data_IF_842071986144
#
_entry.id   IF_842071986144
#
_cell.length_a   1.000
_cell.length_b   1.000
_cell.length_c   1.000
_cell.angle_alpha   90.00
_cell.angle_beta   90.00
_cell.angle_gamma   90.00
#
_symmetry.space_group_name_H-M   'P 1'
#
loop_
_entity.id
_entity.type
_entity.pdbx_description
1 polymer ?
#
# COMPACT_ATOMS: atom_id res chain seq x y z
N UNK A 1 12.56 -13.74 6.65
CA UNK A 1 11.77 -13.37 5.50
C UNK A 1 11.01 -14.71 4.99
N UNK A 2 10.00 -14.71 4.46
CA UNK A 2 9.73 -16.37 3.97
C UNK A 2 8.89 -15.73 2.46
N UNK A 3 8.95 -16.89 1.53
CA UNK A 3 8.14 -16.32 0.76
C UNK A 3 7.16 -17.59 0.24
N UNK A 4 6.04 -17.48 -0.21
CA UNK A 4 4.84 -18.24 -0.90
C UNK A 4 5.84 -18.66 -2.04
N UNK A 5 4.97 -19.96 -2.57
CA UNK A 5 5.30 -19.97 -3.67
C UNK A 5 5.04 -19.29 -5.03
N UNK A 6 4.03 -19.01 -4.91
CA UNK A 6 3.45 -18.00 -5.93
C UNK A 6 3.66 -16.31 -5.22
N UNK A 7 3.58 -15.37 -5.58
CA UNK A 7 3.56 -14.00 -4.79
C UNK A 7 1.87 -13.48 -4.65
N UNK A 8 1.58 -13.67 -5.87
CA UNK A 8 -0.13 -13.45 -6.32
C UNK A 8 -0.69 -13.95 -7.49
N UNK A 9 -1.96 -14.18 -7.10
CA UNK A 9 -2.81 -14.07 -8.55
C UNK A 9 -3.53 -13.91 -8.03
N UNK A 10 -4.74 -13.67 -9.43
CA UNK A 10 -5.89 -13.04 -9.67
C UNK A 10 -7.20 -14.13 -10.13
N UNK A 11 -7.90 -14.56 -9.93
CA UNK A 11 -8.55 -15.57 -10.17
C UNK A 11 -9.61 -14.58 -11.23
N UNK A 12 -10.44 -15.44 -12.41
CA UNK A 12 -11.47 -14.87 -13.23
C UNK A 12 -12.75 -15.64 -13.32
N UNK A 13 -13.65 -15.21 -13.53
CA UNK A 13 -15.07 -16.46 -13.39
C UNK A 13 -14.70 -17.93 -14.11
N UNK A 14 -14.15 -17.45 -15.07
CA UNK A 14 -13.90 -19.18 -16.00
C UNK A 14 -12.92 -20.26 -15.60
N UNK A 15 -12.60 -19.81 -14.19
CA UNK A 15 -11.97 -20.69 -13.40
C UNK A 15 -10.55 -20.56 -13.71
N UNK A 16 -9.81 -19.48 -14.82
CA UNK A 16 -8.41 -19.31 -15.03
C UNK A 16 -7.97 -18.32 -14.01
N UNK A 17 -6.62 -17.80 -13.95
CA UNK A 17 -6.11 -16.71 -13.12
C UNK A 17 -4.84 -16.02 -14.03
N UNK A 18 -4.54 -14.74 -13.55
CA UNK A 18 -3.53 -14.23 -13.92
C UNK A 18 -2.77 -14.43 -12.06
N UNK A 19 -1.04 -14.70 -12.95
CA UNK A 19 -0.19 -15.36 -11.82
C UNK A 19 0.71 -14.53 -11.91
N UNK A 20 1.59 -14.20 -10.89
CA UNK A 20 2.85 -13.61 -10.57
C UNK A 20 3.76 -14.30 -9.43
N UNK A 21 5.02 -14.87 -9.82
CA UNK A 21 5.94 -14.88 -9.39
C UNK A 21 7.19 -13.93 -9.29
N UNK A 22 7.86 -14.83 -8.31
CA UNK A 22 9.25 -14.04 -8.70
C UNK A 22 10.48 -14.49 -9.55
N UNK A 23 9.94 -13.73 -10.50
CA UNK A 23 10.47 -14.26 -12.29
C UNK A 23 9.89 -13.86 -12.76
N UNK A 24 10.44 -12.98 -13.86
CA UNK A 24 9.31 -12.04 -15.00
C UNK A 24 9.68 -13.43 -16.02
N UNK A 25 10.05 -14.39 -15.95
CA UNK A 25 10.09 -15.36 -16.99
C UNK A 25 9.60 -16.39 -16.22
N UNK A 26 9.10 -16.96 -15.23
CA UNK A 26 7.65 -17.84 -15.19
C UNK A 26 7.07 -17.28 -15.00
N UNK A 27 6.39 -16.12 -14.95
CA UNK A 27 5.66 -15.13 -15.23
C UNK A 27 4.81 -15.36 -16.88
N UNK A 28 6.02 -14.99 -17.21
CA UNK A 28 5.70 -14.55 -18.94
C UNK A 28 5.29 -15.89 -19.42
N UNK A 29 5.66 -16.92 -19.07
CA UNK A 29 5.53 -18.38 -19.65
C UNK A 29 3.80 -18.83 -19.07
N UNK A 30 3.42 -18.09 -18.14
CA UNK A 30 1.84 -18.60 -17.61
C UNK A 30 0.92 -17.62 -18.78
N UNK A 31 1.21 -16.35 -19.41
CA UNK A 31 0.89 -15.68 -20.04
C UNK A 31 0.53 -15.78 -21.52
N UNK A 32 0.70 -16.94 -22.14
CA UNK A 32 0.36 -17.53 -23.84
C UNK A 32 0.82 -16.05 -24.68
N UNK A 33 0.54 -15.85 -25.37
CA UNK A 33 0.45 -14.49 -26.39
C UNK A 33 0.61 -13.18 -25.71
N UNK A 34 0.61 -13.26 -24.30
CA UNK A 34 1.24 -12.03 -23.87
C UNK A 34 2.10 -12.12 -22.99
N UNK A 35 3.18 -13.13 -23.13
CA UNK A 35 4.73 -13.39 -22.59
C UNK A 35 5.59 -12.03 -22.85
N UNK A 36 5.47 -11.99 -24.42
CA UNK A 36 6.51 -11.27 -24.89
C UNK A 36 5.94 -9.58 -24.89
N UNK A 37 4.61 -9.04 -23.92
CA UNK A 37 3.58 -7.75 -23.93
C UNK A 37 4.40 -7.62 -22.47
N UNK A 38 4.22 -8.92 -21.37
CA UNK A 38 4.61 -8.61 -20.42
C UNK A 38 6.18 -8.23 -19.80
N UNK A 39 6.41 -9.32 -20.37
CA UNK A 39 8.36 -8.62 -20.46
C UNK A 39 8.73 -7.35 -21.02
N UNK A 40 8.31 -6.81 -22.13
CA UNK A 40 8.42 -5.27 -22.02
C UNK A 40 7.89 -4.04 -21.45
N UNK A 41 6.42 -4.34 -20.98
CA UNK A 41 5.83 -3.81 -20.04
C UNK A 41 6.98 -3.98 -18.69
N UNK A 42 7.08 -4.58 -17.67
CA UNK A 42 7.63 -4.79 -16.55
C UNK A 42 9.15 -5.00 -16.57
N UNK A 43 9.91 -5.98 -17.17
CA UNK A 43 10.92 -6.54 -17.57
C UNK A 43 12.05 -5.86 -17.39
N UNK A 44 12.33 -4.34 -18.20
CA UNK A 44 13.36 -3.36 -17.55
C UNK A 44 13.24 -2.82 -16.26
N UNK A 45 11.94 -3.22 -15.53
CA UNK A 45 11.73 -2.04 -14.57
C UNK A 45 12.02 -3.39 -13.38
N UNK A 46 12.02 -4.52 -13.55
CA UNK A 46 12.18 -5.07 -12.82
C UNK A 46 13.93 -5.69 -12.84
N UNK A 47 14.38 -5.89 -13.68
CA UNK A 47 15.70 -5.69 -13.84
C UNK A 47 16.88 -4.65 -13.19
N UNK A 48 15.87 -3.37 -13.49
CA UNK A 48 17.24 -2.44 -12.81
C UNK A 48 16.35 -1.72 -11.69
N UNK A 49 15.76 -2.23 -11.05
CA UNK A 49 14.50 -2.04 -9.40
C UNK A 49 15.20 -0.83 -9.03
N UNK A 50 16.08 -1.15 -8.46
CA UNK A 50 17.44 -0.73 -7.23
C UNK A 50 17.58 0.59 -7.72
N UNK A 51 17.92 0.72 -8.65
CA UNK A 51 18.46 2.13 -9.53
C UNK A 51 16.72 2.63 -9.76
N UNK A 52 15.63 2.25 -10.04
CA UNK A 52 15.19 2.76 -10.06
C UNK A 52 14.15 3.56 -9.22
N UNK A 53 14.21 2.60 -8.00
CA UNK A 53 13.35 2.66 -6.57
C UNK A 53 14.38 3.95 -6.01
N UNK A 54 15.64 4.32 -6.23
CA UNK A 54 16.13 5.31 -5.48
C UNK A 54 15.68 6.27 -6.20
N UNK A 55 15.81 6.20 -7.73
CA UNK A 55 15.11 7.89 -7.77
C UNK A 55 13.93 8.41 -7.64
N UNK A 56 12.75 7.33 -8.10
CA UNK A 56 11.33 7.16 -7.77
C UNK A 56 10.76 7.33 -6.43
N UNK A 57 11.57 6.98 -5.55
CA UNK A 57 11.07 6.90 -4.06
C UNK A 57 12.03 8.34 -3.38
N UNK A 58 12.23 9.05 -4.27
CA UNK A 58 13.20 10.51 -3.32
C UNK A 58 11.70 11.22 -3.93
N UNK A 59 11.96 12.85 -3.30
CA UNK A 59 10.83 13.87 -3.79
C UNK A 59 11.41 14.07 -4.76
N UNK A 60 10.28 14.76 -5.88
CA UNK A 60 10.45 14.79 -6.80
C UNK A 60 11.12 16.36 -7.44
N UNK A 61 11.26 17.00 -6.72
CA UNK A 61 12.28 18.48 -6.74
C UNK A 61 13.64 17.69 -6.61
N UNK A 62 14.00 16.89 -6.60
CA UNK A 62 15.38 16.25 -6.95
C UNK A 62 16.12 15.86 -7.73
N UNK A 63 17.63 16.09 -8.56
CA UNK A 63 17.49 15.58 -9.74
C UNK A 63 17.73 14.21 -9.49
N UNK A 64 17.67 13.71 -10.77
CA UNK A 64 17.89 11.79 -10.62
C UNK A 64 18.83 11.58 -10.93
N UNK A 65 19.20 10.63 -10.78
CA UNK A 65 20.90 9.96 -10.32
C UNK A 65 20.78 8.91 -11.66
N UNK A 66 19.49 8.78 -12.33
CA UNK A 66 19.39 7.57 -13.89
C UNK A 66 18.48 8.31 -14.41
N UNK A 67 18.44 9.10 -14.93
CA UNK A 67 17.77 10.28 -16.18
C UNK A 67 17.25 9.55 -17.28
N UNK A 68 18.22 8.42 -17.68
CA UNK A 68 17.80 7.88 -19.39
C UNK A 68 16.91 6.72 -18.53
N UNK A 69 16.64 5.99 -17.11
CA UNK A 69 15.99 5.12 -16.88
C UNK A 69 14.87 5.96 -16.36
N UNK A 70 14.76 6.86 -15.56
CA UNK A 70 13.36 7.56 -15.55
C UNK A 70 12.80 8.02 -16.66
N UNK A 71 13.28 8.35 -17.87
CA UNK A 71 12.75 8.29 -18.99
C UNK A 71 12.42 7.41 -20.06
N UNK A 72 12.83 5.77 -19.80
CA UNK A 72 12.16 5.05 -20.11
C UNK A 72 10.70 4.50 -19.22
N UNK A 73 10.68 4.79 -18.03
CA UNK A 73 9.46 4.60 -17.30
C UNK A 73 8.51 5.51 -17.60
N UNK A 74 8.87 6.65 -17.13
CA UNK A 74 8.21 7.90 -17.27
C UNK A 74 7.09 8.05 -18.64
N UNK A 75 7.00 7.49 -19.47
CA UNK A 75 5.73 7.07 -20.49
C UNK A 75 4.87 6.50 -20.27
N UNK A 76 5.28 5.26 -19.85
CA UNK A 76 4.31 4.48 -19.41
C UNK A 76 4.02 4.88 -18.17
N UNK A 77 4.77 5.28 -17.19
CA UNK A 77 3.75 5.80 -15.69
C UNK A 77 3.03 6.62 -15.63
N UNK A 78 2.95 7.78 -16.69
CA UNK A 78 1.96 8.76 -16.82
C UNK A 78 0.48 8.19 -17.05
N UNK A 79 0.50 6.90 -18.22
CA UNK A 79 -0.35 6.65 -18.68
C UNK A 79 -1.21 6.51 -17.91
N UNK A 80 -3.00 6.56 -17.83
CA UNK A 80 -3.87 5.85 -17.23
C UNK A 80 -4.02 4.32 -17.37
N UNK A 81 -4.18 3.24 -16.60
CA UNK A 81 -3.75 1.57 -16.16
C UNK A 81 -4.97 1.34 -17.16
N UNK A 82 -6.32 2.01 -17.05
CA UNK A 82 -7.22 1.45 -18.40
C UNK A 82 -6.58 2.15 -19.80
N UNK A 83 -5.32 2.59 -20.20
CA UNK A 83 -4.87 2.54 -21.53
C UNK A 83 -3.89 1.53 -21.06
N UNK A 84 -3.06 1.26 -20.36
CA UNK A 84 -1.97 0.16 -20.20
C UNK A 84 -2.59 -1.31 -20.34
N UNK A 85 -3.84 -1.33 -19.93
CA UNK A 85 -4.17 -2.62 -19.92
C UNK A 85 -4.45 -3.12 -21.21
N UNK A 86 -4.94 -1.97 -22.75
CA UNK A 86 -5.29 -2.41 -23.96
C UNK A 86 -4.37 -2.85 -24.61
N UNK A 87 -3.28 -2.79 -23.48
CA UNK A 87 -1.48 -3.20 -24.22
C UNK A 87 -1.65 -4.79 -24.60
N UNK A 88 -2.02 -5.54 -23.14
CA UNK A 88 -2.36 -6.89 -22.92
C UNK A 88 -3.92 -7.62 -23.92
N UNK A 89 -3.65 -9.12 -24.37
CA UNK A 89 -4.71 -9.08 -25.32
C UNK A 89 -5.51 -10.36 -23.95
N UNK A 90 -4.94 -11.32 -23.61
CA UNK A 90 -5.64 -12.16 -22.59
C UNK A 90 -6.40 -11.57 -21.39
N UNK A 91 -7.33 -12.20 -20.68
CA UNK A 91 -8.22 -11.26 -19.54
C UNK A 91 -6.87 -11.59 -18.20
N UNK A 92 -6.78 -12.84 -18.57
CA UNK A 92 -5.50 -13.02 -17.27
C UNK A 92 -4.35 -11.78 -17.26
N UNK A 93 -4.10 -11.71 -18.08
CA UNK A 93 -2.60 -10.73 -18.31
C UNK A 93 -3.42 -9.22 -18.00
N UNK A 94 -4.41 -8.72 -18.19
CA UNK A 94 -5.19 -7.58 -17.84
C UNK A 94 -5.80 -7.62 -16.48
N UNK A 95 -6.42 -8.90 -15.97
CA UNK A 95 -6.65 -8.81 -14.77
C UNK A 95 -5.43 -8.22 -13.75
N UNK A 96 -4.43 -9.35 -13.60
CA UNK A 96 -3.19 -9.67 -12.68
C UNK A 96 -2.69 -7.89 -13.07
N UNK A 97 -2.61 -7.09 -14.17
CA UNK A 97 -2.56 -5.93 -13.66
C UNK A 97 -3.04 -5.11 -13.67
N UNK A 98 -4.59 -5.39 -13.38
CA UNK A 98 -5.37 -4.40 -12.77
C UNK A 98 -5.39 -4.75 -11.23
N UNK A 99 -5.03 -5.55 -10.35
CA UNK A 99 -4.83 -5.96 -9.79
C UNK A 99 -3.80 -5.19 -8.80
N UNK A 100 -2.62 -5.19 -9.67
CA UNK A 100 -1.39 -4.36 -9.26
C UNK A 100 -1.94 -2.80 -9.38
N UNK A 101 -2.49 -2.58 -10.01
CA UNK A 101 -2.80 -1.16 -10.29
C UNK A 101 -3.77 -0.98 -9.31
N UNK A 102 -4.61 -1.52 -8.69
CA UNK A 102 -6.17 -1.00 -7.82
C UNK A 102 -5.04 -0.69 -6.27
N UNK A 103 -3.83 -1.60 -6.41
CA UNK A 103 -3.38 -0.50 -4.89
C UNK A 103 -2.86 0.55 -5.08
N UNK A 104 -3.26 1.34 -5.93
CA UNK A 104 -3.21 2.88 -6.23
C UNK A 104 -4.70 3.80 -5.45
N UNK A 105 -5.59 2.86 -4.81
CA UNK A 105 -6.50 3.40 -4.50
C UNK A 105 -7.42 4.69 -5.06
N UNK A 106 -7.65 4.70 -6.23
CA UNK A 106 -7.97 5.58 -6.68
C UNK A 106 -8.73 4.96 -7.80
N UNK A 107 -9.11 6.29 -9.32
CA UNK A 107 -10.05 5.75 -10.30
C UNK A 107 -8.60 5.50 -11.27
N UNK A 108 -9.17 4.15 -12.17
CA UNK A 108 -7.85 3.88 -12.80
C UNK A 108 -8.12 4.34 -14.50
N UNK A 109 -8.61 4.98 -14.69
CA UNK A 109 -8.81 6.39 -15.68
C UNK A 109 -7.92 7.23 -15.58
N UNK A 110 -6.97 7.52 -14.46
CA UNK A 110 -6.31 8.85 -14.30
C UNK A 110 -5.07 8.79 -14.64
N UNK A 111 -4.06 9.59 -14.92
CA UNK A 111 -2.59 10.08 -14.72
C UNK A 111 -2.44 8.96 -13.79
N UNK A 112 -1.18 8.15 -14.28
CA UNK A 112 -0.01 8.54 -13.21
C UNK A 112 -0.11 6.88 -12.64
N UNK A 113 -1.48 6.23 -12.66
CA UNK A 113 -1.92 4.88 -11.61
C UNK A 113 -1.13 3.75 -12.75
N UNK A 114 -0.65 3.62 -13.72
CA UNK A 114 0.01 2.52 -14.32
C UNK A 114 1.12 2.71 -13.69
N UNK A 115 1.83 3.59 -12.84
CA UNK A 115 3.01 4.23 -12.60
C UNK A 115 3.33 3.20 -11.19
N UNK A 116 1.96 3.10 -10.25
CA UNK A 116 1.90 2.24 -9.10
C UNK A 116 1.72 0.36 -10.05
N UNK A 117 0.87 0.19 -10.60
CA UNK A 117 0.65 -1.18 -11.43
C UNK A 117 2.05 -1.67 -11.41
N UNK A 118 3.15 -0.81 -12.45
CA UNK A 118 4.37 -0.92 -13.00
C UNK A 118 5.51 -1.73 -11.80
N UNK A 119 5.32 -0.48 -10.93
CA UNK A 119 6.34 -0.64 -9.45
C UNK A 119 6.12 -1.89 -8.68
N UNK A 120 4.71 -1.96 -8.13
CA UNK A 120 3.91 -3.38 -7.78
C UNK A 120 5.20 -4.46 -8.73
N UNK A 121 4.55 -4.82 -9.98
CA UNK A 121 4.83 -6.25 -10.94
C UNK A 121 6.38 -5.67 -10.47
N UNK A 122 6.87 -4.80 -10.72
CA UNK A 122 8.53 -4.91 -10.82
C UNK A 122 9.05 -5.03 -9.64
N UNK A 123 8.75 -5.29 -8.59
CA UNK A 123 8.88 -5.33 -7.33
C UNK A 123 8.82 -6.90 -6.76
N UNK A 124 7.38 -7.13 -7.14
CA UNK A 124 7.68 -8.74 -7.23
C UNK A 124 7.95 -9.65 -7.83
N UNK A 125 8.61 -9.07 -9.71
CA UNK A 125 9.11 -9.98 -10.30
C UNK A 125 10.72 -9.63 -9.75
N UNK A 126 11.36 -8.59 -8.81
CA UNK A 126 12.76 -8.77 -8.39
C UNK A 126 12.62 -9.10 -7.14
N UNK A 127 12.01 -9.21 -6.15
CA UNK A 127 12.20 -9.43 -4.74
C UNK A 127 11.12 -10.44 -4.08
N UNK A 128 9.68 -10.34 -4.90
CA UNK A 128 8.85 -11.43 -4.29
C UNK A 128 8.19 -10.53 -3.38
N UNK A 129 7.21 -11.36 -2.54
CA UNK A 129 6.29 -10.82 -1.69
C UNK A 129 6.58 -11.61 -0.82
N UNK A 130 8.06 -11.09 0.19
CA UNK A 130 7.98 -11.82 1.37
C UNK A 130 6.77 -11.55 2.62
N UNK A 131 6.94 -12.59 3.28
CA UNK A 131 6.27 -12.24 4.66
C UNK A 131 6.72 -12.24 5.86
N UNK A 132 7.19 -11.66 6.78
CA UNK A 132 7.62 -11.48 8.34
C UNK A 132 7.31 -13.06 8.75
N UNK A 133 8.43 -13.79 9.12
CA UNK A 133 8.43 -14.97 9.81
C UNK A 133 8.21 -14.47 11.67
N UNK A 134 6.91 -14.97 11.97
CA UNK A 134 5.92 -14.72 13.25
C UNK A 134 5.23 -13.42 12.99
N UNK A 135 4.83 -12.68 11.54
CA UNK A 135 4.16 -11.79 11.07
C UNK A 135 4.58 -10.28 11.57
N UNK A 136 4.03 -9.22 11.05
CA UNK A 136 4.62 -7.98 11.45
C UNK A 136 5.15 -7.50 12.96
N UNK A 137 4.58 -8.22 13.28
CA UNK A 137 5.03 -7.87 14.85
C UNK A 137 6.61 -7.77 14.83
N UNK A 138 7.51 -8.99 14.56
CA UNK A 138 8.87 -9.20 14.14
C UNK A 138 9.68 -8.27 13.55
N UNK A 139 8.93 -7.40 12.75
CA UNK A 139 9.30 -6.63 12.18
C UNK A 139 9.92 -5.08 13.40
N UNK A 140 8.47 -4.83 14.12
CA UNK A 140 8.36 -3.98 14.82
C UNK A 140 9.59 -4.47 16.24
N UNK A 141 9.29 -5.43 16.44
CA UNK A 141 10.37 -5.68 17.87
C UNK A 141 11.78 -5.59 17.29
N UNK A 142 12.18 -6.04 16.01
CA UNK A 142 13.41 -5.73 15.88
C UNK A 142 13.83 -4.55 15.52
N UNK A 143 12.91 -3.50 15.16
CA UNK A 143 13.44 -2.06 15.10
C UNK A 143 13.34 -1.15 16.29
N UNK A 144 12.11 -1.82 17.76
CA UNK A 144 12.64 -1.75 18.83
C UNK A 144 13.68 -2.01 19.38
N UNK A 145 14.46 -3.37 19.10
CA UNK A 145 15.63 -3.79 19.82
C UNK A 145 16.70 -2.91 19.58
N UNK A 146 16.55 -2.07 18.39
CA UNK A 146 17.67 -1.58 17.43
C UNK A 146 18.10 -0.07 18.30
N UNK A 147 16.29 0.44 17.80
CA UNK A 147 16.33 1.57 19.25
C UNK A 147 16.91 1.04 20.75
N UNK A 148 16.32 0.44 21.47
CA UNK A 148 17.14 0.32 22.72
C UNK A 148 18.75 0.27 22.75
N UNK A 149 18.79 -0.59 21.86
CA UNK A 149 20.04 -0.92 21.50
C UNK A 149 21.45 0.53 21.51
N UNK A 150 21.00 1.44 21.21
CA UNK A 150 20.94 2.96 20.36
C UNK A 150 20.91 3.39 21.75
N UNK A 151 20.14 3.29 22.84
CA UNK A 151 19.97 4.30 24.09
C UNK A 151 18.52 4.82 24.20
N UNK A 152 17.95 4.36 23.39
CA UNK A 152 16.51 4.89 22.93
C UNK A 152 15.39 4.62 24.16
N UNK A 153 14.08 5.11 24.19
CA UNK A 153 13.46 4.52 25.20
C UNK A 153 11.81 4.66 24.60
N UNK A 154 11.24 3.38 24.90
CA UNK A 154 9.65 3.66 23.98
C UNK A 154 8.81 3.50 25.80
N UNK A 155 7.80 4.80 25.43
CA UNK A 155 6.82 4.99 26.03
C UNK A 155 5.24 4.84 25.55
N UNK A 156 4.67 3.80 25.61
CA UNK A 156 3.80 3.08 25.65
C UNK A 156 2.66 3.59 26.31
N UNK A 157 1.06 3.76 25.78
CA UNK A 157 0.02 3.63 26.70
C UNK A 157 -0.27 5.63 27.02
N UNK A 158 0.38 6.30 26.39
CA UNK A 158 0.86 7.56 26.13
C UNK A 158 -0.07 8.42 24.65
N UNK A 159 -1.36 8.99 24.77
CA UNK A 159 -1.51 9.70 24.08
C UNK A 159 -1.22 11.31 24.17
N UNK A 160 -0.28 11.46 22.66
CA UNK A 160 0.33 12.90 22.60
C UNK A 160 -1.17 13.48 22.04
N UNK A 161 -1.54 14.70 22.55
CA UNK A 161 -2.86 15.33 22.08
C UNK A 161 -2.27 17.00 22.29
N UNK A 162 -1.32 17.82 22.97
CA UNK A 162 -0.82 18.66 22.53
C UNK A 162 0.49 18.99 22.37
N UNK A 163 1.50 20.09 22.22
CA UNK A 163 2.91 20.24 22.17
C UNK A 163 3.56 20.33 23.52
N UNK A 164 2.61 20.23 24.81
CA UNK A 164 2.69 20.49 25.49
C UNK A 164 3.04 18.61 26.11
N UNK A 165 2.59 18.02 25.59
CA UNK A 165 2.59 16.27 25.95
C UNK A 165 3.63 16.17 25.77
N UNK A 166 4.84 17.32 24.72
CA UNK A 166 6.06 16.56 24.36
C UNK A 166 7.04 17.18 24.95
N UNK A 167 8.12 16.17 25.55
CA UNK A 167 9.65 16.32 26.50
C UNK A 167 10.29 17.72 25.61
N UNK A 168 11.00 18.45 26.32
CA UNK A 168 12.25 19.03 25.57
C UNK A 168 12.84 18.46 25.07
N UNK A 169 12.86 19.03 23.68
CA UNK A 169 13.93 18.04 22.36
C UNK A 169 14.21 18.95 21.83
N UNK A 170 15.07 18.88 20.88
CA UNK A 170 15.93 19.89 19.86
C UNK A 170 15.19 18.97 18.32
N UNK A 171 14.81 18.11 18.32
CA UNK A 171 13.96 17.28 17.67
C UNK A 171 12.48 16.55 17.57
N UNK A 172 12.00 17.15 17.05
CA UNK A 172 10.18 15.87 16.67
C UNK A 172 10.28 15.25 15.76
N UNK A 173 9.84 14.69 15.01
CA UNK A 173 9.66 13.64 14.78
C UNK A 173 8.17 13.40 14.45
N UNK A 174 7.09 13.70 13.55
CA UNK A 174 5.40 13.22 13.69
C UNK A 174 5.39 12.06 12.61
N UNK A 175 5.29 10.70 13.36
CA UNK A 175 4.47 9.90 12.38
C UNK A 175 3.15 9.77 12.44
N UNK A 176 2.39 11.25 11.83
CA UNK A 176 1.38 11.33 11.91
C UNK A 176 0.77 11.88 10.63
N UNK A 177 -0.77 11.94 10.68
CA UNK A 177 -1.28 12.92 9.78
C UNK A 177 -1.30 14.05 9.21
N UNK A 178 -1.15 14.89 8.40
CA UNK A 178 -1.22 16.17 8.30
C UNK A 178 -2.05 16.95 9.70
N UNK A 179 -3.35 16.53 9.61
CA UNK A 179 -4.40 16.84 10.54
C UNK A 179 -4.05 16.57 11.89
N UNK A 180 -3.69 15.58 12.56
CA UNK A 180 -3.33 15.57 14.05
C UNK A 180 -1.42 16.70 14.25
N UNK A 181 -0.92 16.75 13.11
CA UNK A 181 0.16 17.59 12.92
C UNK A 181 -0.43 19.06 13.16
N UNK A 182 -1.11 18.81 12.51
CA UNK A 182 -1.66 20.59 12.80
C UNK A 182 -3.04 20.49 14.12
N UNK A 183 -3.56 19.56 14.96
CA UNK A 183 -3.58 19.99 16.08
C UNK A 183 -2.71 19.75 17.43
N UNK A 184 -1.91 19.35 16.80
CA UNK A 184 -0.55 19.51 18.42
C UNK A 184 -0.20 20.38 17.79
N UNK A 185 0.56 21.14 16.56
CA UNK A 185 1.25 22.69 16.11
C UNK A 185 1.18 23.66 15.82
N UNK A 186 -0.25 23.42 15.15
CA UNK A 186 -1.05 24.06 14.10
C UNK A 186 -1.13 25.51 14.86
N UNK A 187 -0.77 26.21 16.14
CA UNK A 187 -0.87 27.48 16.61
C UNK A 187 0.65 28.05 16.12
N UNK A 188 1.72 27.18 16.17
CA UNK A 188 3.10 27.57 16.21
C UNK A 188 3.72 27.50 14.51
N UNK A 189 2.85 26.83 13.43
CA UNK A 189 3.04 26.54 12.14
C UNK A 189 2.51 27.76 11.58
N UNK A 190 3.22 27.98 10.64
CA UNK A 190 3.38 29.55 9.21
C UNK A 190 1.93 29.18 8.51
N UNK A 191 1.49 30.01 8.49
CA UNK A 191 0.22 30.42 7.59
C UNK A 191 -0.33 29.47 6.35
N UNK A 192 0.99 29.68 5.59
CA UNK A 192 0.78 28.69 4.26
C UNK A 192 1.06 27.21 4.67
N UNK A 193 1.86 26.91 5.44
CA UNK A 193 1.90 25.27 5.93
C UNK A 193 0.73 24.83 6.04
N UNK A 194 0.12 25.59 7.58
CA UNK A 194 -1.10 25.43 8.10
C UNK A 194 -2.16 25.26 6.92
N UNK A 195 -2.78 26.08 5.81
CA UNK A 195 -3.31 26.21 5.00
C UNK A 195 -3.09 24.66 3.97
N UNK A 196 -1.92 24.39 3.63
CA UNK A 196 -2.23 23.22 2.93
C UNK A 196 -2.19 22.18 3.83
N UNK A 197 -1.99 21.62 4.97
CA UNK A 197 -2.46 20.63 5.83
C UNK A 197 -3.89 20.61 5.91
N UNK A 198 -4.50 21.62 6.04
CA UNK A 198 -6.09 21.92 5.90
C UNK A 198 -6.59 21.16 4.63
N UNK A 199 -5.69 21.51 4.11
CA UNK A 199 -6.57 21.19 2.41
C UNK A 199 -6.10 19.36 2.27
N UNK A 200 -5.44 19.21 3.21
CA UNK A 200 -4.76 17.69 2.64
C UNK A 200 -5.91 16.11 2.76
N UNK A 201 -6.14 16.18 1.71
CA UNK A 201 -7.96 15.31 1.24
C UNK A 201 -7.00 13.94 1.81
N UNK A 202 -8.01 12.70 2.37
CA UNK A 202 -8.50 11.78 2.36
C UNK A 202 -8.78 11.16 1.55
N UNK A 203 -8.92 9.64 1.41
CA UNK A 203 -9.94 8.91 0.90
C UNK A 203 -9.53 7.51 0.37
N UNK A 204 -9.01 6.66 0.67
CA UNK A 204 -8.50 5.66 0.43
C UNK A 204 -8.72 4.59 1.86
N UNK A 205 -10.20 4.02 1.74
CA UNK A 205 -11.02 3.87 2.83
C UNK A 205 -10.94 2.40 2.82
N UNK A 206 -10.52 1.63 3.78
CA UNK A 206 -10.62 0.10 3.52
C UNK A 206 -11.58 -0.28 4.81
N UNK A 207 -12.39 -1.58 3.88
CA UNK A 207 -13.02 -2.44 5.08
C UNK A 207 -12.04 -3.71 5.30
N UNK A 208 -11.99 -4.12 6.53
CA UNK A 208 -10.76 -4.87 6.97
C UNK A 208 -11.90 -6.21 8.17
N UNK A 209 -11.22 -7.49 7.32
CA UNK A 209 -11.83 -8.91 7.87
C UNK A 209 -10.75 -9.76 8.30
N UNK A 210 -10.86 -10.10 9.21
CA UNK A 210 -9.84 -11.38 9.25
C UNK A 210 -10.83 -12.55 9.63
N UNK A 211 -10.20 -13.74 8.79
CA UNK A 211 -10.56 -14.94 9.51
C UNK A 211 -9.97 -15.86 9.69
N UNK A 212 -10.53 -17.30 10.89
CA UNK A 212 -9.46 -18.32 11.20
C UNK A 212 -10.49 -19.52 10.08
N UNK A 213 -9.86 -19.99 9.47
CA UNK A 213 -10.12 -20.97 8.38
C UNK A 213 -9.83 -22.19 8.75
N UNK A 214 -10.60 -23.18 8.98
CA UNK A 214 -10.69 -24.66 9.09
C UNK A 214 -9.65 -25.38 7.54
N UNK A 215 -8.02 -25.87 7.51
CA UNK A 215 -7.63 -26.05 6.10
C UNK A 215 -7.70 -25.02 5.33
N UNK A 216 -7.44 -25.00 3.98
CA UNK A 216 -7.13 -24.26 2.73
C UNK A 216 -8.09 -23.69 2.45
N UNK A 217 -8.51 -22.40 1.77
CA UNK A 217 -9.62 -22.37 1.08
C UNK A 217 -9.82 -22.29 -0.59
N UNK A 218 -11.03 -22.43 -0.62
CA UNK A 218 -11.18 -24.15 -1.75
C UNK A 218 -11.16 -23.43 -2.91
N UNK A 219 -10.56 -22.94 -3.72
CA UNK A 219 -10.01 -21.76 -4.50
C UNK A 219 -10.05 -23.11 -6.12
N UNK A 220 -10.84 -22.56 -6.87
CA UNK A 220 -11.56 -22.91 -7.96
C UNK A 220 -9.99 -23.43 -8.99
N UNK A 221 -9.02 -22.31 -9.01
CA UNK A 221 -8.25 -22.47 -9.45
C UNK A 221 -7.15 -22.80 -8.50
N UNK A 222 -5.96 -23.74 -8.83
CA UNK A 222 -4.97 -24.47 -7.98
C UNK A 222 -4.12 -23.25 -7.56
N UNK A 223 -3.89 -22.31 -8.64
CA UNK A 223 -2.68 -21.50 -8.26
C UNK A 223 -2.78 -20.47 -7.03
N UNK A 224 -4.32 -20.11 -7.12
CA UNK A 224 -4.41 -19.46 -5.63
C UNK A 224 -4.24 -19.81 -4.39
N UNK A 225 -4.62 -20.81 -4.56
CA UNK A 225 -3.87 -21.85 -3.51
C UNK A 225 -2.56 -21.75 -2.85
N UNK A 226 -1.86 -21.83 -3.84
CA UNK A 226 -0.67 -21.68 -3.90
C UNK A 226 -0.24 -20.09 -3.56
N UNK A 227 -0.78 -18.99 -3.82
CA UNK A 227 -0.36 -17.55 -4.09
C UNK A 227 -0.47 -17.01 -2.27
N UNK A 228 0.43 -16.11 -1.96
CA UNK A 228 0.59 -15.77 -0.90
C UNK A 228 -0.57 -14.35 -1.10
N UNK A 229 -1.13 -13.41 -2.22
CA UNK A 229 -1.57 -12.83 -2.23
C UNK A 229 -2.59 -13.04 -3.03
N UNK A 230 -3.97 -12.78 -2.98
CA UNK A 230 -4.86 -13.19 -4.16
C UNK A 230 -5.98 -11.99 -4.54
N UNK A 231 -5.73 -11.18 -5.58
CA UNK A 231 -6.79 -9.65 -5.53
C UNK A 231 -8.15 -10.58 -6.75
N UNK A 232 -8.84 -10.09 -6.19
CA UNK A 232 -10.45 -10.44 -6.51
C UNK A 232 -11.23 -9.54 -6.26
N UNK A 233 -11.30 -9.02 -7.78
CA UNK A 233 -11.98 -8.14 -8.41
C UNK A 233 -12.34 -9.23 -10.24
N UNK A 234 -12.48 -9.78 -10.77
CA UNK A 234 -12.80 -10.67 -11.73
C UNK A 234 -12.22 -9.72 -13.30
N UNK A 235 -12.71 -9.56 -13.98
CA UNK A 235 -11.86 -8.98 -15.12
C UNK A 235 -11.51 -7.28 -15.04
N UNK A 236 -10.62 -6.91 -16.06
CA UNK A 236 -9.89 -5.22 -15.59
C UNK A 236 -10.73 -4.65 -15.36
N UNK A 237 -11.88 -4.99 -16.54
CA UNK A 237 -12.94 -3.49 -16.57
C UNK A 237 -14.30 -3.64 -15.11
N UNK A 238 -14.12 -4.53 -14.75
CA UNK A 238 -14.44 -4.57 -13.40
C UNK A 238 -14.25 -3.97 -12.31
N UNK A 239 -12.35 -4.18 -12.14
CA UNK A 239 -11.98 -3.85 -11.28
C UNK A 239 -11.71 -1.86 -11.73
N UNK A 240 -11.91 -1.83 -12.82
CA UNK A 240 -11.49 -0.02 -13.16
C UNK A 240 -13.24 0.20 -12.99
N UNK A 241 -14.66 -0.34 -13.19
CA UNK A 241 -15.79 0.42 -12.54
C UNK A 241 -15.96 -0.03 -11.08
N UNK A 242 -15.48 -0.99 -10.24
CA UNK A 242 -15.67 -0.91 -9.03
C UNK A 242 -14.93 0.33 -8.31
N UNK A 243 -13.51 0.71 -8.54
CA UNK A 243 -13.21 1.54 -8.42
C UNK A 243 -13.58 2.85 -8.36
N UNK A 244 -13.90 2.82 -9.18
CA UNK A 244 -14.92 4.01 -10.15
C UNK A 244 -15.97 4.63 -9.32
N UNK A 245 -16.85 3.63 -8.89
CA UNK A 245 -17.96 3.90 -7.76
C UNK A 245 -17.58 4.21 -6.46
N UNK A 246 -16.51 3.63 -6.11
CA UNK A 246 -15.84 3.41 -5.02
C UNK A 246 -15.34 4.94 -4.73
N UNK A 247 -15.32 5.83 -5.73
CA UNK A 247 -13.84 7.08 -5.74
C UNK A 247 -15.35 8.08 -6.02
N UNK A 248 -16.77 7.82 -6.77
CA UNK A 248 -17.86 8.49 -6.45
C UNK A 248 -18.51 8.56 -4.95
N UNK A 249 -18.11 7.68 -4.32
CA UNK A 249 -19.12 7.34 -2.76
C UNK A 249 -19.61 6.08 -2.87
N UNK A 250 -19.91 5.28 -3.87
CA UNK A 250 -20.78 4.10 -3.76
C UNK A 250 -20.38 2.99 -3.48
N UNK A 251 -20.24 2.37 -2.57
CA UNK A 251 -20.43 1.25 -2.24
C UNK A 251 -20.54 -0.15 -3.49
N UNK A 252 -19.79 -1.18 -4.06
CA UNK A 252 -19.94 -1.84 -5.20
C UNK A 252 -20.57 -3.19 -4.65
N UNK A 253 -21.30 -3.53 -5.30
CA UNK A 253 -21.78 -4.86 -4.48
C UNK A 253 -20.57 -5.94 -4.96
N UNK A 254 -20.04 -6.07 -5.51
CA UNK A 254 -18.74 -6.60 -5.78
C UNK A 254 -16.95 -6.16 -5.45
N UNK A 255 -17.09 -5.88 -4.66
CA UNK A 255 -15.98 -4.90 -4.12
C UNK A 255 -14.80 -5.39 -4.68
N UNK A 256 -13.56 -4.63 -4.80
CA UNK A 256 -12.33 -5.45 -4.84
C UNK A 256 -11.30 -5.39 -3.67
N UNK A 257 -11.56 -6.89 -3.41
CA UNK A 257 -10.79 -8.04 -2.25
C UNK A 257 -9.66 -7.85 -2.46
N UNK A 258 -8.48 -7.19 -1.54
CA UNK A 258 -7.33 -8.18 -1.49
C UNK A 258 -7.36 -9.50 0.00
N UNK A 259 -6.71 -10.71 -0.30
CA UNK A 259 -7.00 -12.02 0.47
C UNK A 259 -5.46 -11.72 0.61
N UNK A 260 -4.63 -11.93 1.73
CA UNK A 260 -3.32 -12.57 2.08
C UNK A 260 -3.49 -14.00 2.95
N UNK A 261 -2.65 -14.79 2.23
CA UNK A 261 -2.56 -16.03 2.90
C UNK A 261 -1.17 -16.53 3.64
N UNK A 262 -0.75 -15.69 4.32
CA UNK A 262 0.75 -15.50 4.86
C UNK A 262 1.04 -16.58 5.43
N UNK A 263 0.02 -17.89 6.05
CA UNK A 263 0.36 -18.54 6.39
C UNK A 263 1.51 -20.11 5.36
N UNK A 264 0.99 -19.55 3.96
CA UNK A 264 1.56 -20.61 2.93
C UNK A 264 3.05 -19.79 3.31
N UNK A 265 3.51 -18.82 3.06
CA UNK A 265 5.04 -18.70 3.59
C UNK A 265 5.83 -18.67 5.13
N UNK A 266 4.46 -18.64 5.80
CA UNK A 266 5.08 -19.21 7.31
C UNK A 266 3.68 -19.93 7.96
N UNK A 267 3.97 -21.08 8.00
CA UNK A 267 3.44 -22.22 8.67
C UNK A 267 3.16 -21.79 10.22
N UNK A 268 4.08 -21.02 10.94
CA UNK A 268 3.85 -21.00 12.11
C UNK A 268 3.06 -20.46 12.77
N UNK A 269 2.41 -19.50 11.87
CA UNK A 269 1.11 -18.59 12.05
C UNK A 269 -0.45 -19.21 12.16
N UNK A 270 -0.12 -20.75 11.81
CA UNK A 270 -1.01 -21.88 12.24
C UNK A 270 -1.34 -22.40 13.10
N UNK A 271 -2.25 -22.68 13.46
CA UNK A 271 -2.67 -23.56 14.99
C UNK A 271 -3.72 -25.00 14.55
N UNK A 272 -2.73 -25.93 14.58
CA UNK A 272 -3.24 -27.30 13.90
C UNK A 272 -3.81 -26.89 12.73
N UNK A 273 -4.97 -27.13 11.91
CA UNK A 273 -5.17 -27.22 10.89
C UNK A 273 -6.15 -25.35 10.78
N UNK A 274 -5.99 -24.73 11.53
CA UNK A 274 -6.45 -23.91 11.49
C UNK A 274 -5.52 -22.43 11.08
N UNK A 275 -6.03 -21.91 9.98
CA UNK A 275 -4.91 -21.58 9.33
C UNK A 275 -5.65 -19.43 9.19
N UNK A 276 -5.21 -18.59 9.74
CA UNK A 276 -5.40 -17.21 9.48
C UNK A 276 -5.22 -16.20 8.25
N UNK A 277 -6.50 -15.82 7.65
CA UNK A 277 -6.13 -14.90 6.66
C UNK A 277 -7.02 -13.60 7.01
N UNK A 278 -6.03 -12.36 6.60
CA UNK A 278 -6.47 -11.19 6.47
C UNK A 278 -7.20 -10.75 5.00
N UNK A 279 -8.18 -10.25 5.00
CA UNK A 279 -8.38 -9.38 4.15
C UNK A 279 -8.85 -7.95 4.08
N UNK A 280 -9.34 -7.38 3.14
CA UNK A 280 -9.70 -6.18 3.33
C UNK A 280 -10.40 -6.19 1.89
N UNK A 281 -11.47 -5.11 1.85
CA UNK A 281 -12.08 -4.78 0.70
C UNK A 281 -11.99 -3.16 0.60
N UNK A 282 -12.16 -2.52 -1.05
CA UNK A 282 -12.35 -1.27 -0.99
C UNK A 282 -13.23 -0.28 -1.03
N UNK A 283 -13.75 0.30 0.37
CA UNK A 283 -14.97 0.97 0.24
C UNK A 283 -15.17 2.29 0.17
N UNK A 284 -15.91 3.24 0.24
CA UNK A 284 -15.82 4.53 -0.46
C UNK A 284 -15.62 5.19 1.18
N UNK A 285 -15.15 6.14 0.80
CA UNK A 285 -14.37 7.19 2.13
C UNK A 285 -15.48 7.23 3.29
N UNK A 286 -15.20 6.80 4.04
CA UNK A 286 -15.87 7.04 5.91
C UNK A 286 -16.90 5.84 5.82
N UNK A 287 -17.08 4.93 4.85
CA UNK A 287 -18.44 3.81 4.68
C UNK A 287 -18.91 3.46 5.97
N UNK A 288 -20.20 3.50 6.15
CA UNK A 288 -21.22 3.24 7.13
C UNK A 288 -21.60 1.95 7.93
N UNK A 289 -21.33 1.73 6.53
CA UNK A 289 -22.34 0.33 6.16
C UNK A 289 -21.29 -1.01 6.91
N UNK A 290 -21.35 -2.39 7.21
CA UNK A 290 -20.88 -3.49 7.26
C UNK A 290 -20.62 -4.32 5.98
N UNK A 291 -19.28 -4.08 5.57
CA UNK A 291 -19.22 -5.18 4.25
C UNK A 291 -18.46 -6.76 4.06
N UNK A 292 -18.68 -6.98 5.49
CA UNK A 292 -18.42 -8.39 5.57
C UNK A 292 -18.88 -9.56 4.92
N UNK A 293 -20.47 -9.29 4.36
CA UNK A 293 -20.85 -10.26 3.94
C UNK A 293 -20.45 -10.33 1.99
N UNK A 294 -20.14 -9.18 1.99
CA UNK A 294 -19.64 -8.58 0.09
C UNK A 294 -17.90 -8.81 0.23
N UNK A 295 -17.70 -9.03 1.21
CA UNK A 295 -16.50 -9.78 1.10
C UNK A 295 -16.24 -11.22 1.08
N UNK A 296 -16.95 -11.68 2.33
CA UNK A 296 -16.80 -13.09 2.05
C UNK A 296 -17.86 -13.74 0.52
N UNK A 297 -18.98 -13.13 -0.33
CA UNK A 297 -19.36 -13.56 -1.19
C UNK A 297 -18.42 -13.31 -2.57
N UNK A 298 -17.50 -12.27 -2.23
CA UNK A 298 -16.21 -12.69 -3.32
C UNK A 298 -15.11 -13.23 -3.41
N UNK A 299 -14.91 -13.82 -2.01
CA UNK A 299 -14.39 -14.60 -1.69
C UNK A 299 -15.26 -16.23 -2.53
N UNK A 300 -16.23 -16.38 -1.93
CA UNK A 300 -17.12 -17.81 -2.66
C UNK A 300 -17.06 -17.74 -3.64
N UNK A 301 -17.12 -16.41 -4.83
CA UNK A 301 -17.31 -16.44 -6.01
C UNK A 301 -16.24 -17.04 -7.11
N UNK A 302 -14.83 -16.92 -6.00
CA UNK A 302 -14.06 -17.70 -6.60
C UNK A 302 -13.35 -18.91 -5.46
N UNK A 303 -13.72 -19.40 -4.79
CA UNK A 303 -13.44 -20.18 -3.79
C UNK A 303 -15.11 -20.72 -3.27
N UNK A 304 -15.48 -21.75 -4.30
CA UNK A 304 -16.88 -22.44 -3.61
C UNK A 304 -16.71 -23.31 -2.37
N UNK A 305 -17.19 -22.81 -1.50
CA UNK A 305 -17.27 -23.43 -0.03
C UNK A 305 -16.35 -22.92 1.06
N UNK A 306 -15.87 -21.44 0.85
CA UNK A 306 -14.81 -20.79 1.62
C UNK A 306 -16.06 -20.47 2.99
N UNK A 307 -16.92 -20.17 2.77
CA UNK A 307 -17.95 -20.12 4.21
C UNK A 307 -18.34 -21.14 4.51
N UNK A 308 -18.19 -22.40 4.37
CA UNK A 308 -17.89 -23.41 5.29
C UNK A 308 -16.73 -23.51 5.96
N UNK A 309 -15.49 -23.47 5.58
CA UNK A 309 -14.56 -22.87 5.93
C UNK A 309 -14.10 -22.19 7.30
N UNK A 310 -14.89 -21.35 7.50
CA UNK A 310 -14.36 -19.80 8.50
C UNK A 310 -15.16 -20.79 10.13
N UNK A 311 -13.93 -20.77 10.68
CA UNK A 311 -13.80 -20.81 12.17
C UNK A 311 -14.44 -19.72 12.87
N UNK A 312 -14.10 -18.82 12.66
CA UNK A 312 -13.91 -17.10 13.07
C UNK A 312 -13.82 -16.22 12.09
N UNK A 313 -14.75 -14.95 12.58
CA UNK A 313 -13.93 -13.81 11.95
C UNK A 313 -14.19 -12.57 13.19
N UNK A 314 -13.27 -11.81 12.65
CA UNK A 314 -13.24 -10.88 13.10
C UNK A 314 -13.34 -9.14 11.74
N UNK A 315 -13.91 -8.35 12.39
CA UNK A 315 -14.02 -7.59 11.27
C UNK A 315 -13.77 -5.59 11.97
N UNK A 316 -13.38 -5.32 11.17
CA UNK A 316 -12.81 -3.81 11.80
C UNK A 316 -13.39 -2.61 10.34
N UNK A 317 -14.53 -2.47 10.52
CA UNK A 317 -15.13 -1.27 9.94
C UNK A 317 -14.63 0.13 9.45
N UNK A 318 -14.87 1.44 8.98
CA UNK A 318 -13.90 2.58 8.92
C UNK A 318 -13.67 3.29 10.02
N UNK A 319 -14.71 3.45 10.92
CA UNK A 319 -14.48 4.10 12.20
C UNK A 319 -13.94 3.29 13.32
N UNK A 320 -14.13 1.87 12.97
CA UNK A 320 -13.22 1.10 14.44
C UNK A 320 -11.64 1.21 13.71
N UNK A 321 -11.19 1.44 12.27
CA UNK A 321 -10.04 1.60 11.83
C UNK A 321 -9.06 3.07 12.08
N UNK A 322 -10.26 3.95 12.31
CA UNK A 322 -9.62 5.18 12.82
C UNK A 322 -9.81 5.21 14.65
N UNK A 323 -10.28 4.36 14.85
CA UNK A 323 -10.59 4.42 16.33
C UNK A 323 -8.82 3.43 16.85
N UNK A 324 -8.62 2.17 16.42
CA UNK A 324 -7.46 1.84 16.28
C UNK A 324 -5.96 2.99 15.68
N UNK A 325 -6.27 3.58 14.90
CA UNK A 325 -5.17 4.08 14.87
C UNK A 325 -5.55 5.36 14.54
N UNK A 326 -5.54 6.97 14.82
CA UNK A 326 -5.76 7.69 15.13
C UNK A 326 -5.57 8.40 13.02
N UNK A 327 -4.40 7.60 12.85
CA UNK A 327 -3.93 8.38 10.91
C UNK A 327 -4.93 7.45 10.34
N UNK A 328 -5.74 6.73 10.07
CA UNK A 328 -6.71 6.42 9.68
C UNK A 328 -8.40 6.90 9.35
N UNK A 329 -7.98 8.18 9.27
CA UNK A 329 -8.98 9.12 9.01
C UNK A 329 -10.11 8.70 8.24
N UNK A 330 -10.93 8.10 8.48
CA UNK A 330 -12.35 7.53 8.21
C UNK A 330 -11.88 6.41 6.71
N UNK A 331 -11.22 5.71 7.79
CA UNK A 331 -10.78 4.15 7.38
C UNK A 331 -9.30 4.13 6.54
N UNK A 332 -8.68 5.66 6.29
CA UNK A 332 -7.88 5.49 5.33
C UNK A 332 -6.51 5.13 5.03
N UNK A 333 -6.43 3.96 4.94
CA UNK A 333 -4.91 3.32 5.21
C UNK A 333 -3.69 3.55 4.53
N UNK A 334 -4.47 4.80 3.19
CA UNK A 334 -2.63 4.98 2.52
C UNK A 334 -1.94 6.45 3.22
N UNK A 335 -2.79 6.98 4.14
CA UNK A 335 -2.59 8.29 4.51
C UNK A 335 -2.66 9.20 4.14
N UNK A 336 -3.38 9.18 3.04
CA UNK A 336 -4.28 10.44 2.10
C UNK A 336 -4.79 9.87 0.59
N UNK A 337 -5.42 10.89 0.30
CA UNK A 337 -6.13 10.20 -1.34
C UNK A 337 -4.48 10.28 -2.74
N UNK A 338 -4.74 9.52 -2.98
CA UNK A 338 -3.82 9.13 -4.23
C UNK A 338 -4.60 9.81 -5.49
N UNK A 339 -4.55 10.81 -5.60
CA UNK A 339 -5.64 11.66 -6.55
C UNK A 339 -4.79 12.45 -7.21
N UNK A 340 -4.33 12.71 -8.51
CA UNK A 340 -4.00 14.42 -9.10
C UNK A 340 -2.68 14.38 -8.73
N UNK A 341 -2.50 15.85 -8.08
CA UNK A 341 -1.18 16.55 -7.62
C UNK A 341 -0.88 15.64 -6.41
N UNK A 342 -1.47 15.50 -5.92
CA UNK A 342 -1.36 15.18 -4.22
C UNK A 342 -0.20 13.39 -4.25
N UNK A 343 -0.58 12.73 -5.58
CA UNK A 343 0.06 11.35 -5.48
C UNK A 343 1.79 12.06 -5.35
N UNK A 344 1.97 12.71 -5.76
CA UNK A 344 3.67 13.43 -6.15
C UNK A 344 3.88 14.41 -5.33
N UNK A 345 2.98 15.46 -4.84
CA UNK A 345 3.34 17.20 -3.86
C UNK A 345 2.74 16.54 -2.60
N UNK A 346 2.81 15.48 -2.40
CA UNK A 346 1.96 15.29 -0.76
C UNK A 346 3.34 15.39 0.35
N UNK A 347 3.00 16.21 1.54
CA UNK A 347 1.24 16.77 2.23
C UNK A 347 1.81 18.54 1.24
N UNK A 348 2.71 18.63 0.87
CA UNK A 348 2.43 19.96 -0.14
C UNK A 348 3.75 20.40 -1.19
N UNK A 349 3.71 20.78 -1.79
CA UNK A 349 5.14 21.21 -2.51
C UNK A 349 6.34 22.23 -1.66
N UNK A 350 6.86 21.81 -1.42
CA UNK A 350 8.28 22.22 -1.50
C UNK A 350 9.39 21.46 -1.22
N UNK A 351 10.54 21.87 -1.39
CA UNK A 351 12.09 21.40 -1.75
C UNK A 351 12.31 20.29 -0.45
N UNK A 352 11.58 21.02 0.93
CA UNK A 352 11.84 20.40 2.23
C UNK A 352 9.97 19.59 2.33
N UNK A 353 9.61 18.74 1.92
CA UNK A 353 7.65 18.38 2.75
C UNK A 353 8.22 17.79 3.88
N UNK A 354 9.18 17.57 4.56
CA UNK A 354 9.04 17.34 5.85
C UNK A 354 8.86 18.03 6.67
N UNK A 355 9.95 19.09 7.12
CA UNK A 355 9.80 20.21 7.55
C UNK A 355 8.14 20.78 7.96
N UNK A 356 7.66 21.32 8.66
CA UNK A 356 6.42 21.85 9.17
C UNK A 356 6.51 23.40 9.00
N UNK A 357 7.37 23.94 9.23
CA UNK A 357 7.20 25.35 9.86
C UNK A 357 7.96 25.69 10.62
N UNK A 358 7.77 24.71 11.92
CA UNK A 358 8.17 25.29 13.32
C UNK A 358 9.73 24.54 13.20
N UNK A 359 10.77 25.49 14.15
CA UNK A 359 12.22 24.89 14.16
C UNK A 359 12.14 23.50 14.71
N UNK A 360 12.85 22.69 14.63
CA UNK A 360 13.26 21.16 14.90
C UNK A 360 11.99 20.50 14.78
N UNK A 361 11.11 20.89 14.03
CA UNK A 361 10.04 19.89 13.81
C UNK A 361 9.80 19.33 12.76
N UNK A 362 9.57 18.05 12.34
CA UNK A 362 9.20 16.55 11.26
C UNK A 362 7.93 16.17 11.24
N UNK A 363 7.20 16.00 9.96
CA UNK A 363 6.55 15.00 9.51
C UNK A 363 7.30 13.79 9.11
N UNK A 364 7.13 12.47 9.51
CA UNK A 364 8.06 11.30 8.83
C UNK A 364 6.79 10.17 8.67
N UNK A 365 5.67 10.10 8.26
CA UNK A 365 4.92 9.46 8.19
C UNK A 365 4.12 9.47 6.72
N UNK A 366 3.66 7.96 6.25
CA UNK A 366 2.87 7.94 4.88
C UNK A 366 2.21 9.10 4.20
N UNK A 367 1.88 9.97 4.39
CA UNK A 367 1.75 11.73 4.46
C UNK A 367 2.41 12.45 3.39
N UNK A 368 3.79 11.86 3.61
CA UNK A 368 4.95 12.88 3.35
C UNK A 368 5.89 11.80 2.12
N UNK A 369 6.44 12.11 0.74
CA UNK A 369 7.01 11.81 -0.45
C UNK A 369 8.20 10.52 0.81
N UNK A 370 8.06 9.39 -0.29
CA UNK A 370 7.49 8.89 -1.49
C UNK A 370 5.98 8.08 -1.37
N UNK A 371 5.56 7.94 -0.04
CA UNK A 371 3.98 7.95 0.22
C UNK A 371 3.81 6.62 1.02
N UNK A 372 2.43 6.41 0.42
CA UNK A 372 1.78 5.07 1.00
C UNK A 372 3.10 3.81 0.97
N UNK A 373 3.09 3.16 1.69
CA UNK A 373 3.64 1.78 1.73
C UNK A 373 4.81 1.20 2.83
N UNK A 374 4.87 -0.15 2.54
CA UNK A 374 5.74 -0.71 4.52
C UNK A 374 7.43 -0.53 3.87
N UNK A 375 7.96 0.53 3.87
CA UNK A 375 9.22 0.63 2.70
C UNK A 375 10.13 1.84 3.82
N UNK A 376 9.32 2.31 4.83
CA UNK A 376 10.37 3.40 5.78
C UNK A 376 10.88 4.59 5.40
N UNK A 377 11.15 4.78 4.16
CA UNK A 377 11.92 5.72 3.27
C UNK A 377 11.19 7.38 3.99
N UNK A 378 9.99 7.52 3.97
CA UNK A 378 9.29 8.29 4.27
C UNK A 378 10.05 9.09 5.64
N UNK A 379 10.37 8.29 7.13
CA UNK A 379 11.23 8.23 8.42
C UNK A 379 12.78 8.73 8.36
N UNK A 380 12.97 7.68 7.00
CA UNK A 380 14.65 7.97 6.75
C UNK A 380 14.45 9.19 5.86
N UNK A 381 13.87 9.83 4.86
CA UNK A 381 14.06 11.18 4.49
C UNK A 381 13.35 12.42 5.11
N UNK A 382 12.94 12.22 6.26
CA UNK A 382 12.35 13.03 7.32
C UNK A 382 13.77 13.15 8.44
N UNK A 383 14.03 11.98 8.61
CA UNK A 383 15.24 11.95 9.70
C UNK A 383 17.03 12.50 8.84
N UNK A 384 17.22 12.24 7.67
CA UNK A 384 17.88 13.38 6.85
C UNK A 384 18.39 14.57 6.73
N UNK A 385 16.78 15.35 6.39
CA UNK A 385 16.22 16.44 6.43
C UNK A 385 16.20 17.49 7.91
N UNK A 386 15.44 16.46 9.18
CA UNK A 386 16.80 16.68 10.43
C UNK A 386 18.02 17.13 10.73
N UNK A 387 18.58 16.14 10.25
CA UNK A 387 20.03 15.91 10.67
C UNK A 387 20.74 17.36 9.97
N UNK A 388 20.50 17.74 8.66
CA UNK A 388 20.89 18.88 7.86
C UNK A 388 20.74 19.85 8.82
N UNK A 389 19.69 19.93 9.14
CA UNK A 389 19.04 21.32 10.11
C UNK A 389 20.02 21.24 11.30
N UNK A 390 20.22 20.49 12.15
CA UNK A 390 21.14 20.77 13.08
C UNK A 390 22.39 20.73 12.84
N UNK A 391 23.24 20.26 11.46
CA UNK A 391 24.46 20.63 11.11
C UNK A 391 24.29 21.78 11.00
N UNK A 392 23.53 22.74 10.15
CA UNK A 392 23.62 23.83 9.74
C UNK A 392 23.27 25.17 11.34
N UNK A 393 22.74 24.40 11.95
CA UNK A 393 22.72 25.36 13.45
C UNK A 393 24.03 25.25 14.84
N UNK A 394 24.72 23.88 14.51
CA UNK A 394 25.88 23.59 14.93
C UNK A 394 27.13 24.36 14.57
N UNK A 395 27.44 24.55 12.96
CA UNK A 395 27.99 25.39 12.22
C UNK A 395 28.47 26.90 12.14
N UNK A 396 27.52 27.50 12.37
CA UNK A 396 27.17 28.96 12.63
C UNK A 396 26.87 29.65 13.87
#
# INVERSE_FOLDING_TARGET
>A
LRWPEIDCAHPLDDGTAGVLYQSIDRTADTMGPDATRWRRAVGDLAANFDDLAHDVLRPVINIPHHPIRLAAFGPRAVLPATVMARWFRTEQARALFGGQAAHAYTRLDRPLTTALGLMFAATAHRYGWPVAEGGSGSIIAALAAVLEAHGGTIATGVTVTGRRDIPDADIVMLDLSPAAALRIYGDAMPARIKRSYRRYRQGSSAFKVDFAIDGDIPWTNPDCRRAGSVHLGGPFAEIADTERQRAQGKMAERPFVLVGQQYLADPSRSSANINPIWSYAHVPFGYTGDATAAIVDQIERFAPGFRDRIVATASLGTAELAAYNPNYIGGDIIGGANDGLQVILRPRISTNPYAIGVPGVYLCSQSTPPGAGIHGLCGYHAAEAALRWVRKRAGG
#
